data_IF_180586682502
#
_entry.id   IF_180586682502
#
_cell.length_a   1.000
_cell.length_b   1.000
_cell.length_c   1.000
_cell.angle_alpha   90.00
_cell.angle_beta   90.00
_cell.angle_gamma   90.00
#
_symmetry.space_group_name_H-M   'P 1'
#
loop_
_entity.id
_entity.type
_entity.pdbx_description
1 polymer ?
#
# COMPACT_ATOMS: atom_id res chain seq x y z
N UNK A 1 8.34 -26.76 -17.11
CA UNK A 1 7.75 -25.40 -16.91
C UNK A 1 6.98 -25.00 -18.17
N UNK A 2 5.94 -23.94 -18.56
CA UNK A 2 5.00 -23.28 -18.81
C UNK A 2 6.16 -22.90 -20.27
N UNK A 3 5.40 -23.10 -21.20
CA UNK A 3 6.48 -22.11 -22.57
C UNK A 3 7.17 -20.46 -21.95
N UNK A 4 6.20 -20.15 -20.74
CA UNK A 4 6.39 -18.73 -20.42
C UNK A 4 7.10 -19.03 -18.66
N UNK A 5 7.51 -19.69 -18.64
CA UNK A 5 7.64 -20.00 -16.84
C UNK A 5 7.00 -19.82 -15.86
N UNK A 6 5.64 -20.11 -16.23
CA UNK A 6 4.75 -19.56 -15.35
C UNK A 6 4.34 -20.82 -14.40
N UNK A 7 4.10 -20.64 -12.96
CA UNK A 7 3.35 -21.83 -12.22
C UNK A 7 2.19 -21.08 -12.11
N UNK A 8 1.35 -22.57 -12.05
CA UNK A 8 0.28 -22.52 -12.25
C UNK A 8 -0.32 -22.63 -10.36
N UNK A 9 -1.12 -22.16 -9.58
CA UNK A 9 -1.36 -22.45 -8.16
C UNK A 9 -2.92 -22.81 -8.48
N UNK A 10 -2.68 -24.33 -8.36
CA UNK A 10 -4.39 -25.04 -7.63
C UNK A 10 -5.07 -24.36 -7.09
N UNK A 11 -6.81 -24.42 -7.11
CA UNK A 11 -7.48 -23.78 -6.65
C UNK A 11 -7.68 -24.62 -5.00
N UNK A 12 -7.74 -25.47 -4.96
CA UNK A 12 -7.37 -26.30 -3.18
C UNK A 12 -6.50 -25.16 -2.67
N UNK A 13 -5.03 -25.10 -2.89
CA UNK A 13 -4.10 -24.44 -2.53
C UNK A 13 -4.42 -22.66 -2.68
N UNK A 14 -4.91 -22.29 -3.60
CA UNK A 14 -5.66 -21.03 -3.63
C UNK A 14 -6.65 -20.74 -2.17
N UNK A 15 -7.49 -21.73 -1.82
CA UNK A 15 -8.24 -21.54 -1.39
C UNK A 15 -8.01 -21.48 0.65
N UNK A 16 -7.17 -22.30 0.61
CA UNK A 16 -6.44 -22.66 2.07
C UNK A 16 -5.61 -21.96 2.41
N UNK A 17 -5.06 -20.76 1.27
CA UNK A 17 -4.00 -19.07 1.74
C UNK A 17 -5.26 -18.63 1.44
N UNK A 18 -6.24 -18.36 1.13
CA UNK A 18 -7.18 -17.31 0.35
C UNK A 18 -6.59 -16.61 -0.49
N UNK A 19 -6.37 -16.77 -1.23
CA UNK A 19 -5.65 -16.07 -2.32
C UNK A 19 -7.05 -15.72 -3.44
N UNK A 20 -7.01 -14.53 -3.63
CA UNK A 20 -7.77 -13.63 -4.64
C UNK A 20 -7.23 -13.62 -5.93
N UNK A 21 -7.52 -12.95 -6.87
CA UNK A 21 -6.99 -12.31 -7.75
C UNK A 21 -6.88 -10.64 -7.39
N UNK A 22 -5.68 -10.37 -7.26
CA UNK A 22 -4.54 -9.21 -7.16
C UNK A 22 -4.08 -9.29 -6.13
N UNK A 23 -4.55 -10.71 -5.15
CA UNK A 23 -3.41 -10.76 -4.38
C UNK A 23 -1.61 -10.64 -4.49
N UNK A 24 -1.06 -10.13 -3.68
CA UNK A 24 0.62 -9.51 -3.78
C UNK A 24 1.27 -10.50 -3.19
N UNK A 25 2.43 -10.82 -3.63
CA UNK A 25 3.61 -11.94 -2.63
C UNK A 25 4.61 -10.92 -3.08
N UNK A 26 5.19 -11.07 -1.99
CA UNK A 26 6.94 -10.61 -1.54
C UNK A 26 7.74 -11.97 -1.97
N UNK A 27 8.55 -12.57 -2.86
CA UNK A 27 9.10 -13.39 -3.15
C UNK A 27 10.32 -12.82 -2.40
N UNK A 28 10.99 -14.32 -2.44
CA UNK A 28 12.61 -14.90 -1.93
C UNK A 28 12.63 -15.64 -2.06
N UNK A 29 14.23 -16.40 -3.05
CA UNK A 29 15.13 -17.02 -2.86
C UNK A 29 16.46 -16.59 -3.04
N UNK A 30 16.93 -17.60 -2.61
CA UNK A 30 18.78 -17.51 -2.63
C UNK A 30 18.77 -18.45 -3.74
N UNK A 31 20.27 -18.70 -4.02
CA UNK A 31 21.47 -18.90 -5.25
C UNK A 31 21.15 -20.63 -4.72
N UNK A 32 21.06 -20.63 -3.34
CA UNK A 32 21.73 -21.96 -3.28
C UNK A 32 20.56 -22.78 -2.34
N UNK A 33 19.41 -22.35 -2.57
CA UNK A 33 18.08 -22.68 -2.25
C UNK A 33 17.34 -23.14 -3.30
N UNK A 34 16.98 -24.60 -2.94
CA UNK A 34 16.39 -25.15 -3.58
C UNK A 34 14.70 -24.90 -3.72
N UNK A 35 14.19 -23.76 -3.07
CA UNK A 35 12.92 -23.27 -2.62
C UNK A 35 12.96 -21.76 -2.62
N UNK A 36 11.67 -21.63 -3.38
CA UNK A 36 11.10 -20.23 -3.66
C UNK A 36 9.95 -19.90 -2.53
N UNK A 37 10.38 -18.81 -1.69
CA UNK A 37 9.09 -19.03 -0.62
C UNK A 37 8.55 -17.35 -0.97
N UNK A 38 7.29 -17.64 -1.17
CA UNK A 38 6.14 -16.59 -2.06
C UNK A 38 5.13 -16.21 -0.30
N UNK A 39 5.01 -15.02 0.10
CA UNK A 39 4.71 -14.62 0.99
C UNK A 39 3.47 -13.54 0.88
N UNK A 40 2.10 -13.74 0.79
CA UNK A 40 1.04 -13.41 1.01
C UNK A 40 1.67 -11.58 1.62
N UNK A 41 1.22 -10.87 0.78
CA UNK A 41 1.38 -9.44 1.10
C UNK A 41 -0.92 -8.88 1.62
N UNK A 42 -0.63 -8.39 2.81
CA UNK A 42 -1.97 -8.23 3.20
C UNK A 42 -1.70 -6.59 3.38
N UNK A 43 -2.32 -6.06 1.68
CA UNK A 43 -2.21 -4.60 1.85
C UNK A 43 -3.37 -3.98 2.93
N UNK A 44 -3.32 -2.68 3.34
CA UNK A 44 -4.45 -2.35 3.46
C UNK A 44 -5.74 -1.85 2.62
N UNK A 45 -6.76 -2.07 2.95
CA UNK A 45 -7.82 -1.40 1.89
C UNK A 45 -7.37 0.04 1.82
N UNK A 46 -7.10 0.62 0.60
CA UNK A 46 -6.80 2.12 0.54
C UNK A 46 -7.33 3.06 0.91
N UNK A 47 -8.56 2.98 0.94
CA UNK A 47 -9.44 4.26 1.43
C UNK A 47 -9.48 3.85 2.68
N UNK A 48 -9.48 3.04 3.41
CA UNK A 48 -9.42 3.07 4.82
C UNK A 48 -8.22 3.68 5.45
N UNK A 49 -6.99 2.85 4.84
CA UNK A 49 -5.72 3.70 5.22
C UNK A 49 -5.52 4.61 5.26
N UNK A 50 -6.16 5.86 4.01
CA UNK A 50 -6.68 6.76 3.47
C UNK A 50 -7.13 7.39 4.64
N UNK A 51 -8.34 6.86 4.94
CA UNK A 51 -9.43 8.18 6.09
C UNK A 51 -8.25 7.84 7.52
N UNK A 52 -7.74 6.78 7.68
CA UNK A 52 -6.72 6.57 9.47
C UNK A 52 -5.27 7.81 9.13
N UNK A 53 -4.76 7.65 7.52
CA UNK A 53 -3.60 8.83 7.76
C UNK A 53 -4.57 10.33 7.90
N UNK A 54 -6.14 10.59 7.18
CA UNK A 54 -6.38 11.86 7.10
C UNK A 54 -6.75 12.47 9.02
N UNK A 55 -7.27 11.50 9.58
CA UNK A 55 -7.44 11.46 10.78
C UNK A 55 -6.34 11.62 12.23
N UNK A 56 -5.25 10.46 11.84
CA UNK A 56 -3.81 10.75 12.28
C UNK A 56 -3.22 12.64 12.45
N UNK A 57 -3.22 12.95 11.09
CA UNK A 57 -2.96 14.21 10.50
C UNK A 57 -3.81 15.54 10.89
N UNK A 58 -5.00 15.37 10.97
CA UNK A 58 -6.12 15.96 11.83
C UNK A 58 -5.71 16.32 13.15
N UNK A 59 -5.50 15.26 13.88
CA UNK A 59 -5.33 15.32 15.04
C UNK A 59 -3.82 16.00 15.57
N UNK A 60 -2.65 15.64 14.91
CA UNK A 60 -1.53 16.22 14.74
C UNK A 60 -1.69 17.84 14.30
N UNK A 61 -2.08 18.28 13.35
CA UNK A 61 -2.75 19.40 13.42
C UNK A 61 -3.25 20.53 14.59
N UNK A 62 -4.30 19.92 15.50
CA UNK A 62 -5.01 20.42 16.34
C UNK A 62 -3.97 20.36 17.34
N UNK A 63 -3.48 19.50 17.91
CA UNK A 63 -1.88 19.56 18.57
C UNK A 63 -1.21 20.77 18.56
N UNK A 64 -1.02 20.67 17.23
CA UNK A 64 0.23 22.19 16.66
C UNK A 64 -0.59 22.80 16.61
N UNK A 65 -1.69 23.33 16.50
CA UNK A 65 -2.23 24.80 16.57
C UNK A 65 -2.03 24.87 15.25
N UNK A 66 -2.19 24.11 14.01
CA UNK A 66 -2.07 24.15 12.97
C UNK A 66 -3.31 24.64 12.43
N UNK A 67 -3.55 25.67 11.49
CA UNK A 67 -4.64 26.54 10.51
C UNK A 67 -5.09 25.17 9.54
N UNK A 68 -5.25 24.32 8.98
CA UNK A 68 -5.48 23.03 7.91
C UNK A 68 -6.78 23.55 7.34
N UNK A 69 -7.50 24.80 7.54
CA UNK A 69 -8.45 24.98 6.75
C UNK A 69 -8.68 25.09 5.21
N UNK A 70 -9.53 24.54 4.65
CA UNK A 70 -9.21 24.87 3.14
C UNK A 70 -8.90 26.10 2.17
N UNK A 71 -8.89 27.68 3.06
CA UNK A 71 -8.96 28.17 2.45
C UNK A 71 -7.21 28.62 2.81
N UNK A 72 -6.66 28.47 4.33
CA UNK A 72 -5.72 28.66 4.02
C UNK A 72 -4.56 27.82 3.56
N UNK A 73 -5.33 26.85 3.16
CA UNK A 73 -4.40 25.52 2.71
C UNK A 73 -3.77 25.88 1.44
N UNK A 74 -5.13 26.49 0.54
CA UNK A 74 -4.85 27.23 -0.73
C UNK A 74 -4.03 28.04 -0.84
N UNK A 75 -4.31 29.17 -0.19
CA UNK A 75 -3.56 30.34 -0.04
C UNK A 75 -1.75 30.11 0.08
N UNK A 76 -1.39 28.92 1.33
CA UNK A 76 -0.19 28.75 1.23
C UNK A 76 0.19 27.98 -0.24
N UNK A 77 -0.39 26.97 -0.84
CA UNK A 77 0.25 26.38 -2.09
C UNK A 77 0.04 27.24 -2.70
N UNK A 78 -0.90 28.60 -3.07
CA UNK A 78 -0.49 29.57 -4.15
C UNK A 78 0.79 30.47 -3.87
N UNK A 79 1.04 30.90 -2.45
CA UNK A 79 2.12 31.00 -2.22
C UNK A 79 3.33 30.33 -2.92
N UNK A 80 2.75 29.52 -2.42
CA UNK A 80 4.09 28.53 -2.70
C UNK A 80 4.67 28.11 -4.15
N UNK A 81 3.48 27.91 -4.84
CA UNK A 81 3.86 27.89 -6.45
C UNK A 81 4.28 29.39 -7.04
N UNK A 82 3.89 30.73 -6.73
CA UNK A 82 4.69 31.69 -7.05
C UNK A 82 5.77 31.86 -6.51
N UNK A 83 6.37 31.54 -5.60
CA UNK A 83 7.84 31.50 -5.41
C UNK A 83 8.99 30.55 -6.19
N UNK A 84 8.57 29.96 -6.99
CA UNK A 84 9.05 29.26 -7.85
C UNK A 84 8.80 29.25 -9.48
#
# INVERSE_FOLDING_TARGET
>A
MSSRGQVVIPEEIRDELELSAGSLFAVYGRAESDSILLKKLELPEPTKAFEEMAKWGEKHAKARKLDVSPKATVEKVREFRRKK
#
